data_IF_627190641296
#
_entry.id   IF_627190641296
#
_cell.length_a   1.000
_cell.length_b   1.000
_cell.length_c   1.000
_cell.angle_alpha   90.00
_cell.angle_beta   90.00
_cell.angle_gamma   90.00
#
_symmetry.space_group_name_H-M   'P 1'
#
loop_
_entity.id
_entity.type
_entity.pdbx_description
1 polymer ?
#
# COMPACT_ATOMS: atom_id res chain seq x y z
N UNK A 1 -37.23 -34.03 -58.15
CA UNK A 1 -35.86 -33.85 -57.34
C UNK A 1 -36.02 -35.14 -55.61
N UNK A 2 -35.36 -35.54 -55.85
CA UNK A 2 -34.99 -36.95 -54.68
C UNK A 2 -34.87 -36.24 -53.30
N UNK A 3 -35.31 -36.92 -52.16
CA UNK A 3 -35.13 -36.62 -51.14
C UNK A 3 -33.11 -36.14 -50.44
N UNK A 4 -32.43 -37.23 -51.33
CA UNK A 4 -31.27 -37.11 -51.36
C UNK A 4 -30.77 -35.46 -51.02
N UNK A 5 -31.18 -35.35 -52.90
CA UNK A 5 -30.89 -33.87 -52.81
C UNK A 5 -31.45 -32.89 -52.16
N UNK A 6 -32.24 -32.89 -51.56
CA UNK A 6 -33.10 -31.53 -50.65
C UNK A 6 -32.26 -31.56 -49.19
N UNK A 7 -31.58 -33.11 -49.11
CA UNK A 7 -31.05 -33.40 -47.62
C UNK A 7 -29.41 -32.52 -48.09
N UNK A 8 -29.11 -32.59 -48.81
CA UNK A 8 -27.75 -32.30 -49.46
C UNK A 8 -27.41 -30.57 -49.32
N UNK A 9 -28.40 -29.86 -49.87
CA UNK A 9 -28.93 -28.76 -49.55
C UNK A 9 -29.18 -27.81 -48.62
N UNK A 10 -29.59 -28.70 -47.52
CA UNK A 10 -29.83 -28.26 -46.21
C UNK A 10 -28.30 -28.67 -45.78
N UNK A 11 -27.62 -29.36 -45.95
CA UNK A 11 -26.57 -29.63 -44.93
C UNK A 11 -25.37 -27.87 -45.72
N UNK A 12 -25.50 -28.26 -46.93
CA UNK A 12 -24.56 -26.69 -47.71
C UNK A 12 -25.20 -25.79 -47.01
N UNK A 13 -26.35 -25.02 -46.74
CA UNK A 13 -26.69 -24.21 -45.85
C UNK A 13 -26.42 -24.44 -44.38
N UNK A 14 -26.32 -24.93 -44.03
CA UNK A 14 -26.18 -24.78 -42.46
C UNK A 14 -24.70 -24.88 -42.33
N UNK A 15 -24.03 -25.65 -43.25
CA UNK A 15 -22.29 -25.86 -43.49
C UNK A 15 -21.76 -24.08 -43.57
N UNK A 16 -22.64 -23.42 -44.63
CA UNK A 16 -22.19 -21.66 -44.74
C UNK A 16 -23.15 -20.87 -43.97
N UNK A 17 -23.78 -20.84 -43.26
CA UNK A 17 -23.92 -20.09 -42.06
C UNK A 17 -22.84 -20.33 -40.67
N UNK A 18 -22.84 -21.53 -40.48
CA UNK A 18 -21.50 -21.94 -39.40
C UNK A 18 -20.27 -21.03 -40.24
N UNK A 19 -20.04 -21.10 -41.37
CA UNK A 19 -18.78 -20.42 -41.62
C UNK A 19 -18.81 -18.77 -41.89
N UNK A 20 -20.09 -18.80 -42.24
CA UNK A 20 -20.39 -16.80 -41.81
C UNK A 20 -20.26 -16.52 -40.53
N UNK A 21 -20.70 -17.32 -39.27
CA UNK A 21 -20.48 -17.41 -38.35
C UNK A 21 -18.87 -17.26 -37.51
N UNK A 22 -18.19 -18.00 -37.54
CA UNK A 22 -16.63 -18.51 -37.91
C UNK A 22 -15.55 -16.74 -38.48
N UNK A 23 -16.53 -16.49 -39.45
CA UNK A 23 -16.17 -14.96 -40.29
C UNK A 23 -15.84 -13.93 -39.47
N UNK A 24 -17.14 -13.74 -39.06
CA UNK A 24 -17.77 -13.01 -38.10
C UNK A 24 -16.73 -12.58 -36.26
N UNK A 25 -16.15 -13.57 -36.08
CA UNK A 25 -15.81 -14.06 -34.78
C UNK A 25 -14.13 -13.25 -34.70
N UNK A 26 -13.41 -13.55 -36.26
CA UNK A 26 -12.12 -12.70 -36.57
C UNK A 26 -12.61 -11.41 -37.16
N UNK A 27 -12.50 -10.87 -35.88
CA UNK A 27 -12.22 -9.51 -36.66
C UNK A 27 -10.85 -9.20 -36.43
N UNK A 28 -10.67 -8.86 -37.40
CA UNK A 28 -8.85 -8.08 -37.74
C UNK A 28 -8.92 -6.92 -36.59
N UNK A 29 -8.41 -6.74 -35.59
CA UNK A 29 -7.72 -5.82 -35.19
C UNK A 29 -7.44 -4.77 -36.12
N UNK A 30 -7.86 -3.47 -36.43
CA UNK A 30 -7.64 -2.23 -36.93
C UNK A 30 -6.13 -1.81 -35.92
N UNK A 31 -5.31 -2.27 -36.91
CA UNK A 31 -3.62 -1.33 -36.38
C UNK A 31 -4.04 0.34 -37.04
N UNK A 32 -4.55 0.75 -35.78
CA UNK A 32 -4.58 2.04 -35.93
C UNK A 32 -2.91 2.69 -35.38
N UNK A 33 -2.52 3.04 -36.27
CA UNK A 33 -0.83 4.38 -36.37
C UNK A 33 -1.41 5.07 -35.90
N UNK A 34 -1.28 5.67 -34.65
CA UNK A 34 -1.26 6.68 -34.76
C UNK A 34 0.34 7.01 -33.68
N UNK A 35 1.07 7.45 -34.23
CA UNK A 35 2.34 8.05 -33.69
C UNK A 35 1.32 9.14 -32.78
N UNK A 36 1.99 8.96 -31.45
CA UNK A 36 2.98 9.79 -30.66
C UNK A 36 3.13 8.99 -29.55
N UNK A 37 4.26 8.48 -29.75
CA UNK A 37 4.96 8.05 -28.64
C UNK A 37 5.33 8.84 -27.59
N UNK A 38 4.49 9.38 -26.78
CA UNK A 38 5.58 10.08 -25.32
C UNK A 38 6.51 9.17 -24.72
N UNK A 39 7.27 8.75 -24.46
CA UNK A 39 8.34 8.47 -23.76
C UNK A 39 7.87 8.01 -22.43
N UNK A 40 6.55 7.52 -22.27
CA UNK A 40 6.85 6.74 -21.11
C UNK A 40 8.55 6.26 -20.81
N UNK A 41 8.86 7.60 -20.09
CA UNK A 41 10.35 6.71 -19.01
C UNK A 41 8.95 5.42 -18.58
N UNK A 42 9.99 4.13 -18.53
CA UNK A 42 10.24 3.26 -17.38
C UNK A 42 11.13 3.63 -16.96
N UNK A 43 10.79 4.51 -15.91
CA UNK A 43 11.70 4.88 -14.78
C UNK A 43 11.73 3.09 -14.55
N UNK A 44 13.40 2.43 -14.73
CA UNK A 44 14.26 2.03 -13.98
C UNK A 44 14.00 2.57 -12.84
N UNK A 45 13.52 1.65 -11.53
CA UNK A 45 13.85 2.00 -9.85
C UNK A 45 14.93 1.69 -10.30
N UNK A 46 16.42 2.81 -10.31
CA UNK A 46 16.90 2.52 -9.86
C UNK A 46 16.97 2.49 -8.10
N UNK A 47 17.60 1.02 -8.68
CA UNK A 47 18.22 0.34 -7.07
C UNK A 47 19.06 1.29 -6.38
N UNK A 48 18.48 1.81 -5.96
CA UNK A 48 19.41 3.25 -4.82
C UNK A 48 20.37 2.30 -4.14
N UNK A 49 21.37 2.16 -4.77
CA UNK A 49 22.58 1.82 -3.70
C UNK A 49 22.69 2.59 -3.05
N UNK A 50 21.87 2.06 -1.83
CA UNK A 50 22.32 2.72 -0.20
C UNK A 50 23.69 3.26 -0.27
N UNK A 51 24.23 4.53 -1.08
CA UNK A 51 25.45 5.05 -0.36
C UNK A 51 25.18 5.20 1.15
N UNK A 52 25.98 5.22 1.65
CA UNK A 52 26.29 5.56 3.26
C UNK A 52 25.37 5.99 3.52
N UNK A 53 24.14 6.86 4.26
CA UNK A 53 24.19 8.04 4.86
C UNK A 53 25.01 8.06 6.51
N UNK A 54 26.45 8.82 5.76
CA UNK A 54 26.75 9.09 6.81
C UNK A 54 25.73 9.67 7.81
N UNK A 55 26.40 9.48 9.26
CA UNK A 55 25.91 9.54 10.57
C UNK A 55 25.37 10.33 10.85
N UNK A 56 24.31 11.05 11.60
CA UNK A 56 23.17 12.21 11.32
C UNK A 56 24.31 13.27 12.93
N UNK A 57 24.85 13.86 12.03
CA UNK A 57 25.62 15.50 12.60
C UNK A 57 24.45 16.24 12.63
N UNK A 58 23.34 16.03 11.93
CA UNK A 58 22.75 17.23 12.02
C UNK A 58 21.36 16.77 12.72
N UNK A 59 20.03 17.91 12.76
CA UNK A 59 18.81 17.54 13.35
C UNK A 59 17.89 16.89 11.68
N UNK A 60 17.23 16.03 11.82
CA UNK A 60 16.31 15.49 11.07
C UNK A 60 15.34 15.51 11.18
N UNK A 61 13.83 15.94 10.70
CA UNK A 61 12.76 15.77 10.82
C UNK A 61 11.73 15.39 9.67
N UNK A 62 11.59 14.04 10.59
CA UNK A 62 10.05 12.97 9.71
C UNK A 62 8.90 13.35 10.20
N UNK A 63 7.82 13.39 8.75
CA UNK A 63 6.31 13.37 9.00
C UNK A 63 6.12 12.08 8.98
N UNK A 64 5.32 11.40 9.44
CA UNK A 64 5.23 10.23 9.46
C UNK A 64 3.27 9.95 9.45
N UNK A 65 3.21 8.61 8.71
CA UNK A 65 1.46 8.46 8.45
C UNK A 65 1.26 7.38 9.10
N UNK A 66 1.98 6.48 9.95
CA UNK A 66 1.89 5.26 11.04
C UNK A 66 2.84 4.27 9.80
N UNK A 67 3.74 4.93 9.29
CA UNK A 67 4.73 4.60 8.16
C UNK A 67 5.79 3.88 9.86
N UNK A 68 7.12 2.88 9.05
CA UNK A 68 8.23 2.74 10.09
C UNK A 68 9.34 3.76 9.38
N UNK A 69 9.80 4.27 10.64
CA UNK A 69 10.56 5.29 10.29
C UNK A 69 12.47 4.66 10.46
N UNK A 70 12.57 4.54 9.41
CA UNK A 70 14.34 3.74 9.66
C UNK A 70 15.05 4.76 9.62
N UNK A 71 16.59 5.05 9.91
CA UNK A 71 17.47 6.01 10.19
C UNK A 71 18.42 5.35 10.78
N UNK A 72 20.53 5.71 10.03
CA UNK A 72 21.23 4.85 10.63
C UNK A 72 21.18 6.40 11.67
N UNK A 73 22.08 5.89 12.51
CA UNK A 73 23.44 6.50 13.61
C UNK A 73 24.40 5.98 14.33
N UNK A 74 25.34 6.31 13.97
CA UNK A 74 27.23 5.73 14.65
C UNK A 74 26.89 4.37 13.97
N UNK A 75 26.50 4.17 12.25
CA UNK A 75 27.11 2.98 11.74
C UNK A 75 26.18 2.12 11.55
N UNK A 76 24.77 2.30 12.60
CA UNK A 76 24.19 1.38 12.81
C UNK A 76 22.71 1.86 12.61
N UNK A 77 22.10 0.86 11.88
CA UNK A 77 20.24 1.10 11.58
C UNK A 77 19.41 0.86 12.60
N UNK A 78 18.74 2.24 13.15
CA UNK A 78 17.15 2.25 14.10
C UNK A 78 16.22 2.14 13.23
N UNK A 79 15.18 1.89 14.30
CA UNK A 79 14.15 1.44 13.88
C UNK A 79 13.03 2.09 14.66
N UNK A 80 12.15 3.01 14.26
CA UNK A 80 11.02 3.96 14.97
C UNK A 80 9.93 3.53 14.17
N UNK A 81 9.02 2.65 15.35
CA UNK A 81 7.80 1.96 14.61
C UNK A 81 6.73 2.59 15.44
N UNK A 82 5.86 3.41 14.63
CA UNK A 82 4.71 3.95 15.41
C UNK A 82 3.64 2.85 15.72
N UNK A 83 3.41 2.56 17.26
CA UNK A 83 2.32 1.33 17.71
C UNK A 83 1.27 1.95 17.35
N UNK A 84 1.09 2.94 18.02
CA UNK A 84 -0.08 3.93 18.57
C UNK A 84 -0.32 5.20 18.49
N UNK A 85 -0.88 6.07 18.33
CA UNK A 85 -1.18 7.22 18.27
C UNK A 85 -1.97 7.31 19.80
N UNK A 86 -1.90 8.03 20.84
CA UNK A 86 -2.75 8.21 21.77
C UNK A 86 -3.70 9.11 21.94
N UNK A 87 -2.85 10.42 21.68
CA UNK A 87 -3.19 11.44 21.80
C UNK A 87 -2.86 12.61 20.86
N UNK A 88 -3.12 13.61 20.76
CA UNK A 88 -2.46 14.98 20.27
C UNK A 88 -1.01 15.44 20.78
N UNK A 89 -0.47 14.92 21.36
CA UNK A 89 1.09 14.75 22.48
C UNK A 89 1.60 13.63 22.58
N UNK A 90 1.01 12.26 22.51
CA UNK A 90 1.44 11.01 22.99
C UNK A 90 1.46 10.09 21.76
N UNK A 91 2.74 9.29 21.57
CA UNK A 91 2.58 8.26 20.70
C UNK A 91 3.54 6.98 21.85
N UNK A 92 2.73 5.72 21.03
CA UNK A 92 4.07 4.82 21.36
C UNK A 92 4.31 4.48 20.15
N UNK A 93 6.09 4.11 20.39
CA UNK A 93 6.39 3.67 19.46
C UNK A 93 7.20 2.40 20.17
N UNK A 94 7.78 1.36 18.84
CA UNK A 94 9.14 0.52 19.19
C UNK A 94 10.23 1.40 18.70
N UNK A 95 11.40 0.78 19.70
CA UNK A 95 12.57 1.60 18.52
C UNK A 95 13.52 1.11 19.54
N UNK A 96 14.06 -0.34 18.45
CA UNK A 96 14.96 -1.31 17.70
C UNK A 96 14.18 -2.62 18.64
N UNK A 97 13.01 -2.19 18.40
CA UNK A 97 11.93 -3.53 19.59
C UNK A 97 11.71 -3.01 21.09
N UNK A 98 12.29 -2.12 21.32
CA UNK A 98 11.69 -1.99 22.88
C UNK A 98 10.88 -1.09 22.77
N UNK A 99 9.93 -1.15 23.56
CA UNK A 99 8.35 -0.10 23.78
C UNK A 99 9.12 0.77 24.40
N UNK A 100 8.30 2.52 24.07
CA UNK A 100 9.05 3.35 23.73
C UNK A 100 7.63 4.42 24.20
N UNK A 101 7.37 4.95 25.21
CA UNK A 101 6.35 6.28 24.60
C UNK A 101 7.21 7.50 24.34
N UNK A 102 6.58 8.44 23.23
CA UNK A 102 7.22 9.76 23.28
C UNK A 102 6.20 10.47 23.57
N UNK A 103 6.52 12.07 23.73
CA UNK A 103 5.34 12.94 24.20
C UNK A 103 5.82 14.11 23.80
N UNK A 104 5.16 15.20 23.58
CA UNK A 104 5.33 16.67 22.49
C UNK A 104 6.17 17.02 23.85
N UNK A 105 6.07 17.18 25.14
CA UNK A 105 6.64 17.71 26.21
C UNK A 105 8.37 17.29 26.74
N UNK A 106 8.17 16.11 25.94
CA UNK A 106 9.44 15.53 27.03
C UNK A 106 10.43 14.52 25.86
N UNK A 107 11.43 15.34 25.31
CA UNK A 107 12.33 14.16 24.67
C UNK A 107 12.24 13.00 25.36
N UNK A 108 12.46 11.62 24.17
CA UNK A 108 13.20 10.71 24.58
C UNK A 108 14.67 10.50 23.91
N UNK A 109 15.44 10.08 25.47
CA UNK A 109 16.68 9.87 25.12
C UNK A 109 16.93 8.52 24.63
N UNK A 110 17.70 8.35 23.51
CA UNK A 110 18.26 7.30 23.40
C UNK A 110 19.49 6.97 22.52
N UNK A 111 20.70 6.43 22.93
CA UNK A 111 21.95 6.34 22.49
C UNK A 111 22.81 8.41 21.92
N UNK A 112 22.70 8.53 22.48
CA UNK A 112 22.66 10.84 22.53
C UNK A 112 22.02 10.91 21.02
N UNK A 113 20.75 10.36 20.92
CA UNK A 113 19.55 11.11 20.62
C UNK A 113 19.01 11.86 21.41
N UNK A 114 18.15 12.68 21.21
CA UNK A 114 17.21 13.18 21.53
C UNK A 114 16.16 13.47 20.45
N UNK A 115 14.95 12.60 20.55
CA UNK A 115 13.75 11.64 19.58
C UNK A 115 12.81 12.48 20.58
N UNK A 116 12.09 13.62 19.35
CA UNK A 116 10.66 14.50 20.28
C UNK A 116 9.79 14.84 19.53
N UNK A 117 8.30 14.20 19.70
CA UNK A 117 7.81 14.83 18.78
C UNK A 117 7.13 16.26 18.52
N UNK A 118 7.58 16.68 17.70
CA UNK A 118 8.01 18.39 17.10
C UNK A 118 6.45 19.01 16.16
N UNK A 119 5.62 18.78 16.67
CA UNK A 119 4.23 19.50 16.36
C UNK A 119 3.11 19.18 17.07
N UNK A 120 1.89 19.62 16.68
CA UNK A 120 0.32 19.51 16.41
C UNK A 120 0.21 18.55 15.21
N UNK A 121 -0.53 16.91 15.93
CA UNK A 121 -0.79 16.15 14.90
C UNK A 121 -1.03 16.88 13.58
N UNK A 122 -0.43 16.42 12.68
CA UNK A 122 -0.70 17.02 11.67
C UNK A 122 -1.98 16.63 10.51
N UNK A 123 -2.80 17.54 10.08
CA UNK A 123 -3.46 16.97 8.86
C UNK A 123 -3.31 17.25 8.19
N UNK A 124 -2.62 15.60 7.27
CA UNK A 124 -2.37 15.93 5.84
C UNK A 124 -3.14 15.52 5.29
N UNK A 125 -3.34 16.48 4.01
CA UNK A 125 -4.43 16.34 2.86
C UNK A 125 -4.18 15.36 1.94
N UNK A 126 -5.40 14.28 2.09
CA UNK A 126 -5.28 13.25 0.59
C UNK A 126 -5.60 13.92 -0.42
N UNK A 127 -4.97 13.27 -1.81
CA UNK A 127 -5.28 13.85 -2.47
C UNK A 127 -6.57 13.58 -3.38
N UNK A 128 -7.02 14.50 -4.25
CA UNK A 128 -8.50 14.58 -4.74
C UNK A 128 -8.77 12.80 -5.54
N UNK A 129 -9.83 12.81 -5.04
CA UNK A 129 -10.11 11.24 -5.58
C UNK A 129 -9.35 10.01 -5.30
N UNK A 130 -8.37 10.29 -4.58
CA UNK A 130 -7.56 9.35 -3.88
C UNK A 130 -8.06 8.41 -2.41
N UNK A 131 -8.53 7.69 -2.59
CA UNK A 131 -9.08 6.13 -0.98
C UNK A 131 -7.37 5.83 -0.57
N UNK A 132 -7.74 6.19 0.69
CA UNK A 132 -6.46 5.35 1.45
C UNK A 132 -6.69 4.43 2.34
N UNK A 133 -6.31 3.24 2.79
CA UNK A 133 -6.47 2.35 3.95
C UNK A 133 -4.96 2.22 4.50
N UNK A 134 -5.64 2.34 6.08
CA UNK A 134 -4.40 2.39 7.09
C UNK A 134 -4.59 0.88 7.68
N UNK A 135 -3.78 0.04 8.04
CA UNK A 135 -3.51 -1.81 8.50
C UNK A 135 -2.77 -1.73 8.93
N UNK A 136 -2.59 -2.74 9.63
CA UNK A 136 -2.22 -3.40 10.69
C UNK A 136 -2.60 -5.30 10.35
N UNK A 137 -0.99 -5.50 9.67
CA UNK A 137 -1.03 -7.16 9.27
C UNK A 137 0.02 -7.63 10.29
N UNK A 138 -0.31 -8.69 11.05
CA UNK A 138 0.13 -9.07 11.88
C UNK A 138 0.51 -10.94 11.52
N UNK A 139 1.77 -11.45 11.46
CA UNK A 139 2.30 -12.95 11.56
C UNK A 139 2.52 -13.32 12.60
N UNK A 140 2.80 -14.87 12.93
CA UNK A 140 3.35 -15.30 13.99
C UNK A 140 4.80 -14.79 13.76
N UNK A 141 5.62 -14.42 12.60
CA UNK A 141 6.91 -14.02 12.29
C UNK A 141 7.44 -12.53 12.21
N UNK A 142 6.07 -11.82 13.13
CA UNK A 142 6.19 -10.71 13.00
C UNK A 142 4.94 -9.59 12.22
N UNK A 143 5.26 -8.01 12.29
CA UNK A 143 3.57 -7.69 11.48
C UNK A 143 4.27 -6.17 11.00
N UNK A 144 3.31 -5.94 10.18
CA UNK A 144 3.20 -4.63 9.30
C UNK A 144 2.42 -3.11 9.53
N UNK A 145 2.76 -1.72 9.73
CA UNK A 145 1.80 -1.56 9.49
C UNK A 145 1.88 -0.16 8.60
N UNK A 146 0.77 -0.03 8.13
CA UNK A 146 1.30 1.34 6.76
C UNK A 146 -0.22 1.90 6.20
N UNK A 147 0.01 2.78 5.66
CA UNK A 147 -1.01 2.84 4.89
C UNK A 147 -1.22 3.56 3.86
N UNK A 148 -2.10 2.64 2.41
CA UNK A 148 -1.38 2.43 1.12
C UNK A 148 -2.98 3.34 0.56
N UNK A 149 -2.68 3.55 -0.63
CA UNK A 149 -3.77 3.80 -1.89
C UNK A 149 -4.52 2.85 -2.31
N UNK A 150 -5.99 2.68 -2.65
CA UNK A 150 -6.51 1.93 -3.14
C UNK A 150 -5.18 1.71 -5.06
N UNK A 151 -5.18 0.33 -5.50
CA UNK A 151 -4.10 0.08 -6.59
C UNK A 151 -3.00 -0.02 -6.24
N UNK A 152 -2.37 0.75 -4.82
CA UNK A 152 -1.14 0.31 -4.25
C UNK A 152 -0.27 -1.01 -3.86
N UNK A 153 0.95 -1.11 -4.34
CA UNK A 153 1.14 -2.28 -3.79
C UNK A 153 2.20 -2.44 -3.15
N UNK A 154 3.05 -2.63 -1.91
CA UNK A 154 3.71 -2.72 -1.39
C UNK A 154 4.39 -3.51 -1.33
N UNK A 155 6.31 -4.38 -0.69
CA UNK A 155 6.64 -4.96 -0.22
C UNK A 155 7.49 -5.14 0.98
N UNK A 156 7.61 -6.06 1.86
CA UNK A 156 8.04 -5.78 3.27
C UNK A 156 8.36 -7.24 3.53
N UNK A 157 9.35 -7.16 4.35
CA UNK A 157 10.15 -8.46 5.16
C UNK A 157 9.65 -8.32 6.55
N UNK A 158 9.55 -10.00 6.50
CA UNK A 158 9.03 -10.33 8.45
C UNK A 158 10.35 -10.53 9.33
N UNK A 159 10.18 -10.47 10.18
CA UNK A 159 11.62 -10.86 11.17
C UNK A 159 11.98 -12.24 10.88
N UNK A 160 11.13 -13.30 10.46
CA UNK A 160 12.14 -14.09 9.34
C UNK A 160 12.87 -14.44 8.04
N UNK A 161 12.58 -12.88 7.64
CA UNK A 161 13.63 -12.17 6.33
C UNK A 161 12.80 -12.93 5.08
N UNK A 162 11.04 -13.17 5.09
CA UNK A 162 10.53 -14.01 4.28
C UNK A 162 9.76 -12.44 3.39
N UNK A 163 9.59 -12.27 1.89
CA UNK A 163 8.96 -11.63 1.68
C UNK A 163 7.32 -11.32 1.49
N UNK A 164 6.56 -10.38 2.30
CA UNK A 164 5.38 -10.26 2.39
C UNK A 164 4.87 -9.03 0.95
N UNK A 165 4.07 -9.46 0.23
CA UNK A 165 3.66 -8.42 -0.86
C UNK A 165 2.06 -8.21 -0.18
N UNK A 166 1.63 -6.80 -0.01
CA UNK A 166 0.49 -6.34 0.45
C UNK A 166 -0.04 -5.53 -0.51
N UNK A 167 -1.16 -5.94 -1.53
CA UNK A 167 -1.69 -4.82 -1.85
C UNK A 167 -3.54 -4.28 -1.61
N UNK A 168 -3.14 -2.99 -2.17
CA UNK A 168 -5.00 -2.78 -1.43
C UNK A 168 -5.64 -3.28 -3.20
N UNK A 169 -7.05 -3.35 -3.43
CA UNK A 169 -7.14 -4.36 -4.67
C UNK A 169 -8.77 -3.18 -4.80
N UNK A 170 -9.06 -2.71 -3.64
CA UNK A 170 -10.25 -1.95 -3.80
C UNK A 170 -10.24 -1.71 -2.09
N UNK A 171 -11.13 0.04 -2.52
CA UNK A 171 -11.70 0.52 -1.55
C UNK A 171 -13.10 0.91 -1.75
N UNK A 172 -14.29 0.66 -0.69
CA UNK A 172 -15.46 0.64 -1.20
C UNK A 172 -16.25 2.10 -0.58
N UNK A 173 -17.23 2.74 -1.25
CA UNK A 173 -17.44 4.10 -0.96
C UNK A 173 -18.64 4.08 -0.09
N UNK A 174 -19.71 3.10 0.11
CA UNK A 174 -20.79 3.73 0.34
C UNK A 174 -20.75 2.75 2.05
N UNK A 175 -20.11 1.90 2.47
CA UNK A 175 -19.76 1.20 3.63
C UNK A 175 -17.93 1.33 3.39
N UNK A 176 -17.18 2.10 3.99
CA UNK A 176 -16.12 1.88 4.00
C UNK A 176 -15.43 0.83 4.11
N UNK A 177 -15.15 -0.21 2.85
CA UNK A 177 -14.13 -1.12 3.44
C UNK A 177 -12.67 -1.43 2.26
N UNK A 178 -12.06 -2.34 2.88
CA UNK A 178 -10.73 -2.34 2.09
C UNK A 178 -10.96 -3.62 2.05
N UNK A 179 -10.01 -4.10 0.27
CA UNK A 179 -9.68 -5.77 -0.15
C UNK A 179 -8.69 -5.63 -0.17
N UNK A 180 -7.97 -6.32 0.38
CA UNK A 180 -6.25 -6.37 0.34
C UNK A 180 -5.62 -8.30 -0.36
N UNK A 181 -4.92 -7.67 -1.17
CA UNK A 181 -4.06 -9.31 -1.99
C UNK A 181 -2.71 -9.31 -1.01
N UNK A 182 -2.74 -10.18 -0.31
CA UNK A 182 -1.76 -11.07 0.14
C UNK A 182 -0.84 -12.04 -0.09
N UNK A 183 0.76 -12.15 -0.69
CA UNK A 183 1.00 -13.15 -1.41
C UNK A 183 -0.03 -13.95 -2.42
N UNK A 184 -0.51 -12.97 -2.96
CA UNK A 184 -1.73 -13.52 -4.46
C UNK A 184 -2.84 -14.20 -3.33
N UNK A 185 -3.16 -14.07 -2.27
CA UNK A 185 -4.13 -14.39 -1.77
C UNK A 185 -5.13 -13.11 -1.57
N UNK A 186 -6.21 -13.31 -1.61
CA UNK A 186 -7.54 -12.08 -1.74
C UNK A 186 -8.34 -11.86 -0.41
N UNK A 187 -8.08 -10.96 1.03
CA UNK A 187 -9.08 -11.21 1.79
C UNK A 187 -10.29 -10.93 1.89
N UNK A 188 -11.56 -10.83 2.35
CA UNK A 188 -12.54 -10.66 2.76
C UNK A 188 -12.39 -8.89 2.74
N UNK A 189 -13.79 -8.20 2.09
CA UNK A 189 -13.70 -6.52 2.34
C UNK A 189 -14.31 -6.54 3.89
N UNK A 190 -12.91 -5.98 4.76
CA UNK A 190 -12.60 -5.51 6.04
C UNK A 190 -12.93 -4.08 6.24
N UNK A 191 -13.88 -4.08 7.02
CA UNK A 191 -14.48 -2.52 7.45
C UNK A 191 -13.69 -1.95 8.72
N UNK A 192 -13.45 -0.72 9.13
CA UNK A 192 -12.68 0.15 9.86
C UNK A 192 -12.72 -0.54 10.98
N UNK A 193 -11.63 -1.14 11.78
CA UNK A 193 -11.36 -1.65 12.85
C UNK A 193 -12.32 -2.92 13.08
N UNK A 194 -12.20 -3.83 11.81
CA UNK A 194 -12.75 -4.93 11.62
C UNK A 194 -11.22 -5.56 11.54
N UNK A 195 -11.37 -6.90 11.80
CA UNK A 195 -9.75 -7.81 11.38
C UNK A 195 -10.36 -8.96 10.41
N UNK A 196 -9.35 -9.60 9.18
CA UNK A 196 -9.80 -11.10 9.01
C UNK A 196 -8.50 -11.63 9.06
N UNK A 197 -8.79 -13.16 9.68
CA UNK A 197 -8.28 -14.45 9.93
C UNK A 197 -7.48 -14.74 8.67
N UNK A 198 -6.29 -15.07 8.42
CA UNK A 198 -5.71 -15.45 7.06
C UNK A 198 -5.35 -16.64 7.47
N UNK A 199 -4.19 -17.19 7.06
CA UNK A 199 -3.62 -18.78 7.19
C UNK A 199 -2.84 -18.16 8.81
N UNK A 200 -2.56 -19.51 9.56
CA UNK A 200 -1.94 -19.63 10.58
C UNK A 200 -1.47 -18.77 11.58
N UNK A 201 -3.13 -18.18 12.03
CA UNK A 201 -2.79 -17.04 13.16
C UNK A 201 -2.19 -15.82 12.78
N UNK A 202 -2.70 -15.45 10.84
CA UNK A 202 -1.97 -14.21 10.53
C UNK A 202 -3.43 -13.67 10.53
N UNK A 203 -2.91 -12.39 10.61
CA UNK A 203 -4.36 -11.19 10.75
C UNK A 203 -4.26 -10.45 10.22
N UNK A 204 -5.19 -9.48 9.53
CA UNK A 204 -5.13 -8.33 8.90
C UNK A 204 -6.50 -7.86 9.91
N UNK A 205 -5.82 -6.42 9.76
CA UNK A 205 -6.59 -5.25 11.13
C UNK A 205 -6.46 -4.15 10.30
N UNK A 206 -8.22 -3.61 9.51
CA UNK A 206 -7.69 -2.12 9.13
C UNK A 206 -8.09 -1.00 10.60
N UNK A 207 -7.44 -0.17 10.59
CA UNK A 207 -7.32 0.61 11.27
C UNK A 207 -8.17 1.61 10.85
N UNK A 208 -7.69 2.24 9.80
CA UNK A 208 -8.90 3.78 9.26
C UNK A 208 -8.88 3.18 7.30
N UNK A 209 -9.69 4.00 7.20
CA UNK A 209 -10.39 4.19 5.84
C UNK A 209 -10.64 5.50 5.51
N UNK A 210 -10.08 5.84 4.77
CA UNK A 210 -10.18 7.26 3.93
C UNK A 210 -10.48 7.30 2.52
N UNK A 211 -11.96 7.04 2.62
CA UNK A 211 -12.76 7.21 1.37
C UNK A 211 -12.45 9.09 0.85
N UNK A 212 -11.90 9.15 -0.42
CA UNK A 212 -11.88 10.58 -0.67
C UNK A 212 -12.44 10.68 -2.23
N UNK A 213 -13.76 10.87 -2.43
CA UNK A 213 -14.47 11.33 -3.47
C UNK A 213 -13.57 12.91 -4.27
N UNK A 214 -13.76 12.52 -5.53
CA UNK A 214 -12.91 14.04 -6.33
C UNK A 214 -13.53 15.43 -5.70
N UNK A 215 -12.65 15.59 -5.29
CA UNK A 215 -13.16 17.32 -4.94
C UNK A 215 -13.49 17.43 -3.43
N UNK A 216 -13.79 16.53 -2.60
CA UNK A 216 -13.56 16.41 -0.75
C UNK A 216 -11.87 16.64 -0.35
N UNK A 217 -11.80 18.00 0.50
CA UNK A 217 -10.31 17.88 1.70
C UNK A 217 -10.76 17.05 1.98
N UNK A 218 -10.08 15.98 2.18
CA UNK A 218 -9.73 14.84 3.73
C UNK A 218 -8.25 15.06 3.78
N UNK A 219 -8.49 14.50 5.48
CA UNK A 219 -7.39 14.59 5.88
C UNK A 219 -6.76 13.36 6.56
N UNK A 220 -5.77 12.57 6.57
CA UNK A 220 -5.16 11.95 7.54
C UNK A 220 -3.99 12.46 8.64
N UNK A 221 -4.74 11.45 9.62
CA UNK A 221 -2.78 11.98 10.57
C UNK A 221 -2.12 11.80 10.38
N UNK A 222 -1.07 12.94 10.45
CA UNK A 222 0.55 12.81 10.75
C UNK A 222 1.20 13.64 11.77
N UNK A 223 2.47 12.69 11.95
CA UNK A 223 3.06 12.82 13.38
C UNK A 223 4.29 13.73 12.91
N UNK A 224 5.12 14.47 13.71
CA UNK A 224 6.55 15.27 13.08
C UNK A 224 6.93 14.53 14.35
N UNK A 225 8.36 13.90 14.20
CA UNK A 225 9.31 13.39 15.07
C UNK A 225 10.75 14.21 14.46
N UNK A 226 11.31 14.60 15.47
CA UNK A 226 12.57 15.66 15.52
C UNK A 226 13.57 13.92 15.85
N UNK A 227 14.58 13.88 15.12
CA UNK A 227 16.28 13.40 15.53
C UNK A 227 17.31 14.21 15.86
N UNK A 228 17.55 14.84 17.05
CA UNK A 228 18.91 14.83 16.98
C UNK A 228 19.80 14.61 17.94
N UNK A 229 21.38 15.02 17.41
CA UNK A 229 22.53 14.52 18.85
C UNK A 229 22.63 15.56 20.71
N UNK A 230 22.16 14.92 21.04
CA UNK A 230 22.61 15.47 22.28
C UNK A 230 23.79 15.96 22.54
N UNK A 231 23.69 17.84 22.34
CA UNK A 231 24.74 18.72 22.81
C UNK A 231 25.39 18.33 24.14
#
# INVERSE_FOLDING_TARGET
MSIKMILMIILVIILLIILSCVAQLVKPGKITENRTVEEQEVQEQKLETFTEPAVPKERISYTVYGEDIVFDYEGKQNMIKILEIIDEDSVRVLLNDEEQMFTKTEPFIYNNLSIQLTGAMQKAEIPAGQDLVSFFYVSPEGGVKDTLAEGESRIYKNKAGETIRIKVVAITDAEPRAVFEINNRRTKAIGEKEQDVLAEKTLMYVMHIFPNEAGEVKYRPAIKLEIRPLE
#
